data_IF_259218026039
#
_entry.id   IF_259218026039
#
_cell.length_a   1.000
_cell.length_b   1.000
_cell.length_c   1.000
_cell.angle_alpha   90.00
_cell.angle_beta   90.00
_cell.angle_gamma   90.00
#
_symmetry.space_group_name_H-M   'P 1'
#
loop_
_entity.id
_entity.type
_entity.pdbx_description
1 polymer ?
#
# COMPACT_ATOMS: atom_id res chain seq x y z
N UNK A 1 -13.12 16.00 -9.56
CA UNK A 1 -13.80 14.24 -9.33
C UNK A 1 -13.66 14.72 -7.77
N UNK A 2 -15.07 14.16 -7.11
CA UNK A 2 -15.60 14.32 -5.74
C UNK A 2 -14.52 13.25 -4.98
N UNK A 3 -13.94 13.86 -3.91
CA UNK A 3 -12.98 13.53 -3.24
C UNK A 3 -13.37 11.85 -2.68
N UNK A 4 -12.73 10.85 -2.73
CA UNK A 4 -12.92 9.55 -2.67
C UNK A 4 -13.60 8.79 -1.02
N UNK A 5 -13.33 9.91 -0.13
CA UNK A 5 -14.68 9.69 1.27
C UNK A 5 -15.74 9.73 0.89
N UNK A 6 -16.20 10.79 -0.08
CA UNK A 6 -16.95 11.36 -0.18
C UNK A 6 -18.37 10.75 -1.26
N UNK A 7 -17.90 9.72 -1.81
CA UNK A 7 -18.15 8.90 -2.85
C UNK A 7 -19.33 7.37 -1.82
N UNK A 8 -20.84 8.09 -2.45
CA UNK A 8 -21.31 6.78 -1.54
C UNK A 8 -21.54 5.05 -2.23
N UNK A 9 -21.71 4.69 -1.38
CA UNK A 9 -21.40 3.10 -1.08
C UNK A 9 -19.90 2.54 -2.14
N UNK A 10 -18.88 3.39 -2.19
CA UNK A 10 -17.67 3.19 -2.59
C UNK A 10 -17.27 1.88 -1.60
N UNK A 11 -17.24 1.94 -0.40
CA UNK A 11 -16.47 1.05 0.80
C UNK A 11 -17.67 0.07 0.66
N UNK A 12 -17.18 -1.72 1.13
CA UNK A 12 -15.77 -2.23 1.38
C UNK A 12 -14.97 -2.03 -0.48
N UNK A 13 -13.68 -1.63 -0.59
CA UNK A 13 -12.53 -2.21 -1.59
C UNK A 13 -12.25 -3.17 -1.56
N UNK A 14 -12.01 -3.93 -2.73
CA UNK A 14 -11.25 -5.84 -2.57
C UNK A 14 -10.06 -5.07 -2.77
N UNK A 15 -8.80 -5.68 -2.85
CA UNK A 15 -7.75 -5.95 -3.26
C UNK A 15 -7.11 -7.19 -2.85
N UNK A 16 -5.60 -7.23 -3.28
CA UNK A 16 -5.05 -8.62 -2.74
C UNK A 16 -3.42 -8.41 -3.68
N UNK A 17 -2.19 -9.32 -3.28
CA UNK A 17 -1.46 -9.01 -4.04
C UNK A 17 -1.66 -9.63 -5.75
N UNK A 18 -0.64 -9.34 -6.59
CA UNK A 18 -0.45 -10.29 -7.81
C UNK A 18 -0.79 -11.58 -8.24
N UNK A 19 -0.61 -12.89 -6.95
CA UNK A 19 -0.71 -13.89 -7.49
C UNK A 19 -2.36 -14.44 -6.92
N UNK A 20 -2.90 -13.15 -6.04
CA UNK A 20 -4.22 -13.56 -5.32
C UNK A 20 -4.03 -14.89 -4.23
N UNK A 21 -3.09 -14.83 -3.41
CA UNK A 21 -2.84 -15.62 -2.14
C UNK A 21 -2.84 -14.21 -1.28
N UNK A 22 -2.82 -13.31 -1.06
CA UNK A 22 -2.93 -12.29 -0.29
C UNK A 22 -4.02 -11.66 -1.05
N UNK A 23 -5.28 -11.71 -0.19
CA UNK A 23 -6.84 -11.05 -0.20
C UNK A 23 -7.11 -10.35 0.59
N UNK A 24 -7.55 -9.24 0.70
CA UNK A 24 -8.08 -8.34 1.87
C UNK A 24 -9.39 -6.89 0.99
N UNK A 25 -10.24 -6.89 1.98
CA UNK A 25 -11.48 -6.06 2.25
C UNK A 25 -10.86 -4.94 2.71
N UNK A 26 -10.79 -3.62 2.68
CA UNK A 26 -10.65 -2.17 2.51
C UNK A 26 -11.76 -1.75 3.18
N UNK A 27 -12.39 -1.69 4.58
CA UNK A 27 -14.11 -1.76 4.97
C UNK A 27 -13.99 0.15 4.85
N UNK A 28 -12.89 1.01 5.06
CA UNK A 28 -13.60 2.30 5.04
C UNK A 28 -12.54 3.04 4.63
N UNK A 29 -12.91 4.24 4.02
CA UNK A 29 -11.99 5.14 3.58
C UNK A 29 -10.70 5.39 4.48
N UNK A 30 -9.71 5.84 3.61
CA UNK A 30 -8.09 5.75 4.36
C UNK A 30 -8.17 7.30 4.69
N UNK A 31 -7.65 7.43 5.56
CA UNK A 31 -7.59 9.11 6.29
C UNK A 31 -6.50 9.77 5.65
N UNK A 32 -5.50 9.41 4.91
CA UNK A 32 -5.08 9.99 3.78
C UNK A 32 -4.26 9.13 2.58
N UNK A 33 -4.55 9.75 1.47
CA UNK A 33 -3.93 9.03 0.54
C UNK A 33 -2.89 9.96 0.09
N UNK A 34 -1.88 9.25 -0.01
CA UNK A 34 -0.42 9.93 -0.38
C UNK A 34 0.83 9.75 -1.58
N UNK A 35 1.28 10.33 -2.40
CA UNK A 35 2.30 9.82 -3.62
C UNK A 35 3.57 9.96 -2.85
N UNK A 36 4.50 8.99 -2.45
CA UNK A 36 5.90 9.51 -2.08
C UNK A 36 6.58 9.18 -2.87
N UNK A 37 7.60 10.22 -3.14
CA UNK A 37 8.35 10.51 -4.45
C UNK A 37 9.88 9.88 -4.01
N UNK A 38 10.24 9.38 -2.69
CA UNK A 38 11.49 9.65 -1.77
C UNK A 38 12.16 8.30 -2.54
N UNK A 39 13.33 8.08 -3.14
CA UNK A 39 14.24 7.47 -3.47
C UNK A 39 13.76 5.58 -2.95
N UNK A 40 13.80 5.67 -2.14
CA UNK A 40 13.23 4.72 -1.22
C UNK A 40 11.76 3.70 -1.63
N UNK A 41 10.78 4.61 -1.71
CA UNK A 41 9.74 4.16 -2.62
C UNK A 41 9.77 3.86 -3.78
N UNK A 42 10.78 4.94 -4.54
CA UNK A 42 10.78 5.03 -5.97
C UNK A 42 11.56 3.18 -6.21
N UNK A 43 12.68 2.72 -5.11
CA UNK A 43 12.74 1.31 -5.67
C UNK A 43 12.18 0.45 -5.27
N UNK A 44 11.39 0.51 -4.41
CA UNK A 44 10.23 -0.50 -3.22
C UNK A 44 9.31 -0.69 -4.69
N UNK A 45 9.10 0.39 -5.31
CA UNK A 45 7.76 0.13 -6.22
C UNK A 45 8.29 0.28 -8.18
N UNK A 46 9.71 -0.04 -8.11
CA UNK A 46 10.08 0.22 -9.52
C UNK A 46 9.41 1.27 -10.32
N UNK A 47 8.92 2.15 -9.82
CA UNK A 47 8.20 3.31 -10.64
C UNK A 47 8.84 4.70 -10.12
N UNK A 48 7.98 5.56 -10.07
CA UNK A 48 8.22 7.15 -9.97
C UNK A 48 8.20 7.88 -8.76
N UNK A 49 6.95 6.74 -7.89
CA UNK A 49 6.86 7.11 -6.75
C UNK A 49 5.84 5.98 -6.26
N UNK A 50 5.49 5.87 -4.68
CA UNK A 50 4.84 4.82 -4.39
C UNK A 50 3.51 5.43 -4.14
N UNK A 51 2.23 4.89 -4.21
CA UNK A 51 1.10 5.89 -3.61
C UNK A 51 0.24 4.79 -2.35
N UNK A 52 0.15 5.50 -1.32
CA UNK A 52 0.17 4.84 0.02
C UNK A 52 -1.36 5.56 0.50
N UNK A 53 -2.15 4.28 1.35
CA UNK A 53 -3.32 4.76 1.99
C UNK A 53 -2.87 4.78 2.97
N UNK A 54 -3.14 5.66 3.88
CA UNK A 54 -3.22 5.56 5.32
C UNK A 54 -4.19 5.14 6.31
N UNK A 55 -4.27 4.09 6.76
CA UNK A 55 -5.38 3.52 7.25
C UNK A 55 -5.30 2.50 8.41
N UNK A 56 -6.32 2.80 9.48
CA UNK A 56 -6.56 1.94 10.51
C UNK A 56 -6.48 0.78 10.02
N UNK A 57 -5.06 0.05 10.94
CA UNK A 57 -4.86 -1.29 10.40
C UNK A 57 -6.35 -2.66 10.81
N UNK A 58 -7.18 -2.11 11.66
CA UNK A 58 -8.24 -2.62 11.30
C UNK A 58 -9.35 -2.79 10.72
N UNK A 59 -9.19 -1.83 9.53
CA UNK A 59 -10.12 -1.70 8.29
C UNK A 59 -9.19 -2.51 7.16
N UNK A 60 -8.44 -3.38 7.73
CA UNK A 60 -7.56 -4.50 6.40
C UNK A 60 -8.05 -5.62 6.73
N UNK A 61 -9.26 -5.94 6.27
CA UNK A 61 -9.86 -7.32 6.80
C UNK A 61 -9.24 -8.36 5.95
N UNK A 62 -8.81 -9.30 6.38
CA UNK A 62 -8.67 -10.63 5.49
C UNK A 62 -9.32 -11.34 4.52
N UNK A 63 -9.40 -11.71 3.31
CA UNK A 63 -10.17 -12.46 2.87
C UNK A 63 -9.61 -13.79 2.37
N UNK A 64 -10.02 -14.59 1.69
CA UNK A 64 -9.83 -16.16 1.59
C UNK A 64 -9.24 -15.84 -0.08
N UNK A 65 -7.79 -16.97 -0.17
CA UNK A 65 -7.29 -16.41 -1.62
C UNK A 65 -8.19 -16.84 -2.71
N UNK A 66 -7.69 -16.14 -3.57
CA UNK A 66 -8.86 -16.24 -4.81
C UNK A 66 -7.83 -16.46 -6.20
N UNK A 67 -8.63 -16.37 -7.10
CA UNK A 67 -7.42 -16.64 -8.73
C UNK A 67 -7.69 -15.02 -8.88
N UNK A 68 -6.01 -14.62 -9.32
CA UNK A 68 -5.44 -13.43 -9.91
C UNK A 68 -6.51 -12.92 -10.62
N UNK A 69 -6.67 -11.18 -10.59
CA UNK A 69 -7.45 -10.58 -11.30
C UNK A 69 -6.63 -9.79 -12.03
N UNK A 70 -6.93 -9.27 -13.35
CA UNK A 70 -6.60 -7.79 -13.62
C UNK A 70 -7.00 -6.66 -12.87
N UNK A 71 -6.19 -5.75 -12.40
CA UNK A 71 -7.02 -4.82 -11.81
C UNK A 71 -7.60 -3.52 -12.98
N UNK A 72 -8.52 -3.15 -12.19
CA UNK A 72 -9.25 -1.96 -13.09
C UNK A 72 -10.39 -2.94 -13.85
N UNK A 73 -10.62 -3.66 -14.56
CA UNK A 73 -10.79 -4.35 -14.99
C UNK A 73 -11.97 -5.74 -14.42
N UNK A 74 -11.21 -6.32 -13.21
CA UNK A 74 -11.65 -7.73 -13.16
C UNK A 74 -11.93 -9.19 -13.17
N UNK A 75 -10.72 -8.81 -14.61
CA UNK A 75 -10.71 -10.46 -15.33
C UNK A 75 -9.96 -11.04 -15.03
N UNK A 76 -10.38 -12.39 -14.51
CA UNK A 76 -9.47 -13.56 -14.32
C UNK A 76 -8.32 -13.36 -14.84
N UNK A 77 -7.21 -13.98 -14.43
CA UNK A 77 -5.79 -14.19 -14.96
C UNK A 77 -5.82 -15.90 -14.75
N UNK A 78 -5.51 -16.57 -16.06
CA UNK A 78 -5.26 -18.16 -15.47
C UNK A 78 -3.83 -18.23 -15.08
N UNK A 79 -3.90 -19.20 -14.31
CA UNK A 79 -2.34 -19.85 -13.95
C UNK A 79 -1.08 -19.33 -14.96
N UNK A 80 0.10 -18.64 -14.39
CA UNK A 80 0.96 -18.68 -15.45
C UNK A 80 1.69 -19.75 -16.02
N UNK A 81 1.58 -19.86 -17.13
CA UNK A 81 2.39 -21.16 -18.14
C UNK A 81 4.03 -21.30 -17.73
N UNK A 82 4.29 -22.12 -17.73
CA UNK A 82 5.92 -22.37 -17.09
C UNK A 82 6.72 -21.80 -19.15
N UNK A 83 7.84 -21.38 -18.98
CA UNK A 83 8.17 -21.07 -20.03
C UNK A 83 9.39 -22.29 -20.60
N UNK A 84 9.06 -22.52 -21.62
CA UNK A 84 9.81 -23.39 -22.14
C UNK A 84 11.62 -23.14 -21.91
N UNK A 85 11.59 -21.47 -22.44
CA UNK A 85 13.18 -21.66 -22.17
C UNK A 85 13.87 -21.26 -20.74
N UNK A 86 15.37 -21.39 -20.28
CA UNK A 86 15.86 -21.63 -19.29
C UNK A 86 15.99 -20.25 -18.47
N UNK A 87 15.58 -19.97 -17.44
CA UNK A 87 15.69 -18.94 -16.70
C UNK A 87 16.72 -18.69 -15.42
N UNK A 88 17.80 -17.79 -16.45
CA UNK A 88 19.13 -17.33 -14.90
C UNK A 88 20.13 -17.10 -15.47
N UNK A 89 20.89 -15.16 -14.85
CA UNK A 89 21.70 -15.19 -14.68
C UNK A 89 21.85 -15.53 -12.96
N UNK A 90 22.61 -17.01 -12.86
CA UNK A 90 21.82 -17.80 -11.37
C UNK A 90 21.02 -17.46 -10.76
N UNK A 91 20.35 -18.26 -10.65
CA UNK A 91 18.79 -18.61 -10.03
C UNK A 91 19.31 -19.25 -8.90
N UNK A 92 18.87 -18.60 -7.49
CA UNK A 92 18.26 -19.25 -6.12
C UNK A 92 16.88 -19.56 -6.65
N UNK A 93 17.17 -21.46 -6.58
CA UNK A 93 15.34 -21.93 -6.29
C UNK A 93 15.34 -22.19 -5.11
N UNK A 94 14.53 -21.55 -4.55
CA UNK A 94 13.60 -21.83 -3.18
C UNK A 94 12.72 -20.91 -2.83
N UNK A 95 11.56 -20.87 -3.14
CA UNK A 95 10.77 -20.41 -2.86
C UNK A 95 10.40 -20.52 -1.14
N UNK A 96 9.89 -19.96 -0.21
CA UNK A 96 9.41 -20.57 1.40
C UNK A 96 8.43 -21.79 0.95
N UNK A 97 8.83 -23.16 1.16
CA UNK A 97 8.10 -24.05 1.47
C UNK A 97 7.12 -23.68 3.20
N UNK A 98 5.81 -23.46 3.11
CA UNK A 98 5.54 -23.63 4.69
C UNK A 98 4.08 -22.52 4.86
N UNK A 99 3.74 -21.84 3.57
CA UNK A 99 2.88 -20.51 4.29
C UNK A 99 1.29 -21.03 3.98
N UNK A 100 1.06 -20.23 5.36
CA UNK A 100 -0.44 -20.16 5.54
C UNK A 100 -1.11 -19.46 4.44
N UNK A 101 -2.34 -19.38 4.11
CA UNK A 101 -3.33 -18.47 3.53
C UNK A 101 -3.35 -17.41 4.16
N UNK A 102 -3.22 -16.60 3.19
CA UNK A 102 -3.65 -15.00 3.40
C UNK A 102 -1.89 -14.59 4.22
N UNK A 103 -0.90 -15.02 4.53
CA UNK A 103 -0.04 -14.95 5.61
C UNK A 103 0.67 -13.90 5.10
N UNK A 104 1.41 -12.92 5.45
CA UNK A 104 2.15 -11.93 4.77
C UNK A 104 3.57 -12.27 5.51
N UNK A 105 4.90 -11.89 4.99
CA UNK A 105 6.21 -12.02 5.03
C UNK A 105 6.75 -10.38 5.41
N UNK A 106 7.07 -10.34 6.86
CA UNK A 106 7.32 -9.19 7.51
C UNK A 106 9.08 -8.71 6.82
N UNK A 107 9.02 -7.59 5.89
CA UNK A 107 10.31 -7.45 5.67
C UNK A 107 11.24 -6.27 6.20
N UNK A 108 11.52 -6.11 7.23
CA UNK A 108 12.45 -4.61 7.71
C UNK A 108 13.46 -4.11 6.72
N UNK A 109 12.94 -2.97 6.16
CA UNK A 109 13.30 -2.14 5.40
C UNK A 109 14.18 -0.55 5.99
N UNK A 110 15.30 -0.38 5.64
CA UNK A 110 16.06 1.05 6.25
C UNK A 110 14.78 2.01 5.66
N UNK A 111 14.79 3.37 6.56
CA UNK A 111 14.02 4.37 6.02
C UNK A 111 15.13 5.53 6.44
N UNK A 112 14.96 6.81 5.52
CA UNK A 112 15.74 7.85 5.81
C UNK A 112 16.12 8.50 7.08
N UNK A 113 15.03 8.10 7.58
CA UNK A 113 14.94 8.56 9.32
C UNK A 113 15.77 7.85 10.29
N UNK A 114 16.03 6.53 9.80
CA UNK A 114 16.41 5.02 10.28
C UNK A 114 15.39 4.64 11.32
N UNK A 115 14.39 4.96 11.54
CA UNK A 115 13.45 4.29 12.37
C UNK A 115 12.74 3.15 11.06
N UNK A 116 13.44 2.56 11.14
CA UNK A 116 12.93 0.97 10.08
C UNK A 116 11.17 1.04 9.91
N UNK A 117 10.70 0.89 8.87
CA UNK A 117 9.67 0.44 8.56
C UNK A 117 9.63 -1.43 8.23
N UNK A 118 8.40 -1.88 8.46
CA UNK A 118 8.18 -3.22 8.09
C UNK A 118 7.68 -3.33 6.90
N UNK A 119 8.07 -3.96 5.92
CA UNK A 119 7.15 -4.03 4.58
C UNK A 119 6.48 -5.30 4.54
N UNK A 120 5.29 -5.45 4.93
CA UNK A 120 4.58 -6.68 4.67
C UNK A 120 4.57 -7.33 2.77
N UNK A 121 5.12 -8.42 2.61
CA UNK A 121 4.58 -8.82 1.54
C UNK A 121 4.30 -10.30 1.09
N UNK A 122 3.64 -10.60 -0.29
CA UNK A 122 2.92 -11.98 -0.44
C UNK A 122 4.47 -12.94 -0.75
N UNK A 123 4.89 -14.09 0.47
CA UNK A 123 5.57 -15.15 0.73
C UNK A 123 5.65 -15.80 -1.16
N UNK A 124 4.51 -15.62 -2.07
CA UNK A 124 4.66 -16.12 -3.73
C UNK A 124 5.51 -15.63 -4.23
N UNK A 125 4.45 -13.85 -4.88
CA UNK A 125 5.19 -13.23 -5.47
C UNK A 125 5.62 -11.71 -5.18
N UNK A 126 5.86 -12.02 -4.36
CA UNK A 126 7.33 -11.43 -3.13
C UNK A 126 6.28 -9.27 -3.62
N UNK A 127 5.27 -9.21 -3.88
CA UNK A 127 4.08 -7.43 -4.08
C UNK A 127 3.62 -7.21 -2.54
N UNK A 128 4.63 -6.22 -2.40
CA UNK A 128 4.08 -5.62 -1.33
C UNK A 128 2.41 -5.15 -1.14
N UNK A 129 2.23 -4.78 0.41
CA UNK A 129 1.03 -5.25 0.38
C UNK A 129 0.79 -3.53 1.18
N UNK A 130 0.99 -3.82 2.32
CA UNK A 130 1.02 -2.72 2.98
C UNK A 130 2.32 -2.58 3.73
N UNK A 131 3.00 -1.42 4.87
CA UNK A 131 3.69 -1.29 5.58
C UNK A 131 3.47 -0.73 6.92
N UNK A 132 4.39 -0.97 8.28
CA UNK A 132 4.49 0.00 9.06
C UNK A 132 5.54 0.37 9.37
N UNK A 133 5.33 1.75 9.70
CA UNK A 133 6.55 2.32 10.26
C UNK A 133 6.51 2.50 11.74
N UNK A 134 7.67 3.10 12.04
CA UNK A 134 8.41 3.03 13.36
C UNK A 134 9.06 2.31 14.03
N UNK A 135 9.65 1.03 13.45
CA UNK A 135 10.43 -0.17 13.90
C UNK A 135 9.57 -1.55 14.26
N UNK A 136 8.13 -1.43 14.02
CA UNK A 136 7.29 -2.57 14.77
C UNK A 136 6.81 -3.13 13.34
N UNK A 137 6.76 -4.72 13.58
CA UNK A 137 6.42 -5.74 12.87
C UNK A 137 4.46 -5.20 12.31
N UNK A 138 3.98 -5.02 13.40
CA UNK A 138 2.45 -4.23 13.15
C UNK A 138 2.17 -3.32 13.64
N UNK A 139 1.20 -2.39 13.57
CA UNK A 139 1.01 -1.16 14.59
C UNK A 139 -0.44 -1.03 14.29
N UNK A 140 -0.91 0.05 14.85
CA UNK A 140 -2.78 0.67 14.61
C UNK A 140 -2.86 1.25 13.36
N UNK A 141 -1.48 1.53 12.53
CA UNK A 141 -1.86 2.19 11.66
C UNK A 141 -0.45 1.72 10.54
N UNK A 142 -1.58 1.53 9.38
CA UNK A 142 -1.20 0.43 7.76
C UNK A 142 -1.04 1.49 7.09
N UNK A 143 -0.30 1.81 6.17
CA UNK A 143 0.24 2.12 4.66
C UNK A 143 0.13 1.52 3.65
N UNK A 144 -1.05 0.98 3.37
CA UNK A 144 -1.39 0.36 2.68
C UNK A 144 -1.06 0.84 1.26
N UNK A 145 -0.79 -0.34 0.02
CA UNK A 145 -0.47 0.67 -1.03
C UNK A 145 -1.65 0.09 -2.10
N UNK A 146 -1.83 1.40 -2.36
CA UNK A 146 -3.07 1.41 -3.13
C UNK A 146 -2.99 0.29 -4.79
N UNK A 147 -2.08 0.44 -5.41
CA UNK A 147 -1.64 -0.38 -6.04
C UNK A 147 -2.25 -1.77 -6.58
N UNK A 148 -2.14 -2.43 -5.22
CA UNK A 148 -2.61 -3.54 -4.68
C UNK A 148 -4.87 -3.78 -4.41
N UNK A 149 -5.04 -2.49 -4.93
CA UNK A 149 -6.86 -2.57 -4.92
C UNK A 149 -7.02 -3.31 -6.10
N UNK A 150 -8.01 -3.79 -6.51
CA UNK A 150 -8.95 -4.25 -7.65
C UNK A 150 -9.01 -2.99 -8.57
N UNK A 151 -9.53 -1.62 -8.11
CA UNK A 151 -10.00 -0.70 -7.88
C UNK A 151 -8.66 0.22 -7.98
N UNK A 152 -7.96 0.80 -8.77
CA UNK A 152 -6.78 1.48 -9.06
C UNK A 152 -7.32 3.11 -9.26
N UNK A 153 -8.48 3.25 -9.78
CA UNK A 153 -9.07 4.70 -10.10
C UNK A 153 -9.63 5.26 -8.98
N UNK A 154 -10.15 4.71 -7.92
CA UNK A 154 -11.15 5.46 -7.30
C UNK A 154 -10.20 6.42 -6.16
N UNK A 155 -9.36 5.98 -5.22
CA UNK A 155 -8.29 6.65 -4.63
C UNK A 155 -7.00 7.10 -4.79
N UNK A 156 -7.15 8.49 -5.46
CA UNK A 156 -6.49 9.54 -5.81
C UNK A 156 -5.39 10.39 -4.59
N UNK A 157 -4.51 10.66 -5.19
CA UNK A 157 -3.74 11.35 -3.46
C UNK A 157 -4.28 12.55 -3.33
N UNK A 158 -4.26 12.97 -1.95
CA UNK A 158 -4.43 13.81 -1.14
C UNK A 158 -3.05 14.64 -1.54
N UNK A 159 -2.03 14.57 -1.25
CA UNK A 159 -0.84 15.07 -1.54
C UNK A 159 0.35 13.86 -2.12
N UNK A 160 1.16 14.92 -2.62
CA UNK A 160 2.27 14.64 -3.02
C UNK A 160 3.25 14.77 -1.92
N UNK A 161 4.49 13.62 -1.65
CA UNK A 161 5.24 13.78 -0.79
C UNK A 161 6.68 13.70 -0.85
N UNK A 162 7.87 14.02 -0.33
CA UNK A 162 9.22 14.06 -0.87
C UNK A 162 9.30 14.69 -2.19
N UNK A 163 8.95 15.45 -2.45
CA UNK A 163 9.00 16.43 -4.27
C UNK A 163 9.89 16.60 -4.97
N UNK A 164 10.91 16.86 -4.11
CA UNK A 164 12.31 17.14 -4.25
C UNK A 164 13.14 15.69 -5.11
N UNK A 165 12.85 14.66 -4.67
CA UNK A 165 13.06 13.44 -5.47
C UNK A 165 12.18 13.12 -6.41
N UNK A 166 10.95 13.85 -6.78
CA UNK A 166 10.21 13.46 -7.85
C UNK A 166 10.83 12.98 -9.18
N UNK A 167 10.82 11.92 -10.27
CA UNK A 167 11.64 12.04 -11.70
C UNK A 167 11.00 13.29 -12.34
N UNK A 168 11.78 13.19 -13.33
CA UNK A 168 11.24 14.49 -14.06
C UNK A 168 10.24 14.58 -15.26
N UNK A 169 9.64 13.30 -15.42
CA UNK A 169 8.69 12.63 -16.33
C UNK A 169 7.24 12.93 -15.65
N UNK A 170 7.12 12.35 -14.48
CA UNK A 170 6.00 12.86 -13.47
C UNK A 170 5.42 14.66 -13.51
N UNK A 171 4.56 14.54 -14.27
CA UNK A 171 3.85 15.53 -13.94
C UNK A 171 2.91 15.42 -12.78
N UNK A 172 2.40 16.46 -11.91
CA UNK A 172 1.52 16.92 -10.70
C UNK A 172 0.37 17.12 -11.33
N UNK A 173 -0.88 17.20 -10.54
CA UNK A 173 -1.70 17.75 -10.76
C UNK A 173 -1.55 18.92 -10.19
N UNK A 174 -2.11 20.38 -10.71
CA UNK A 174 -2.12 21.68 -10.33
C UNK A 174 -2.50 21.82 -8.45
N UNK A 175 -4.10 21.35 -8.86
CA UNK A 175 -4.52 21.22 -7.51
C UNK A 175 -4.11 20.32 -6.18
N UNK A 176 -3.13 19.28 -6.48
CA UNK A 176 -2.69 18.02 -5.34
C UNK A 176 -1.46 18.87 -4.45
N UNK A 177 -1.54 19.08 -3.61
CA UNK A 177 -0.82 19.31 -2.46
C UNK A 177 0.58 19.28 -2.13
N UNK A 178 1.91 19.30 -2.03
CA UNK A 178 2.65 19.12 -2.60
C UNK A 178 3.64 19.33 -1.48
N UNK A 179 4.24 18.50 -0.97
CA UNK A 179 5.22 18.64 0.22
C UNK A 179 6.64 18.11 0.04
N UNK A 180 7.62 18.89 0.12
CA UNK A 180 9.47 18.36 -0.11
C UNK A 180 9.75 17.25 1.12
N UNK A 181 8.94 17.53 2.34
CA UNK A 181 8.78 16.43 2.93
C UNK A 181 7.73 15.74 3.67
N UNK A 182 7.91 15.10 4.54
CA UNK A 182 6.45 14.25 4.91
C UNK A 182 5.31 15.36 5.57
N UNK A 183 4.36 15.42 5.22
CA UNK A 183 3.40 16.07 6.18
C UNK A 183 2.85 15.91 7.45
N UNK A 184 2.34 17.16 7.91
CA UNK A 184 1.93 16.84 9.08
C UNK A 184 0.19 16.04 8.92
N UNK A 185 -0.26 15.33 9.81
CA UNK A 185 -1.78 15.07 9.42
C UNK A 185 -2.80 16.25 9.12
N UNK A 186 -2.90 17.48 9.96
CA UNK A 186 -3.34 18.50 10.33
C UNK A 186 -3.31 19.35 8.80
N UNK A 187 -2.31 19.26 8.17
CA UNK A 187 -2.20 20.27 6.74
C UNK A 187 -2.63 19.22 5.81
N UNK A 188 -3.25 17.87 5.58
CA UNK A 188 -3.86 16.97 4.81
C UNK A 188 -5.27 16.54 5.61
N UNK A 189 -5.26 15.75 6.66
CA UNK A 189 -6.40 14.67 7.15
C UNK A 189 -7.45 15.81 7.04
N UNK A 190 -8.55 15.02 6.65
CA UNK A 190 -9.73 15.53 6.47
C UNK A 190 -10.26 15.83 7.94
N UNK A 191 -11.52 16.81 8.92
CA UNK A 191 -11.55 16.26 10.20
C UNK A 191 -12.52 15.62 10.99
N UNK A 192 -12.58 14.33 9.92
CA UNK A 192 -13.48 13.23 10.70
C UNK A 192 -12.42 12.09 10.66
N UNK A 193 -10.77 12.18 9.70
CA UNK A 193 -9.76 11.17 9.62
C UNK A 193 -8.77 12.45 10.87
N UNK A 194 -8.85 13.28 11.37
CA UNK A 194 -8.22 13.82 12.32
C UNK A 194 -8.64 13.08 13.71
N UNK A 195 -10.40 12.88 13.81
CA UNK A 195 -10.99 12.52 14.83
C UNK A 195 -10.72 11.17 15.18
N UNK A 196 -10.38 10.00 14.17
CA UNK A 196 -10.38 9.11 14.22
C UNK A 196 -8.54 8.67 14.47
N UNK A 197 -7.61 9.16 13.82
CA UNK A 197 -6.39 8.75 14.13
C UNK A 197 -6.24 9.57 15.55
N UNK A 198 -6.57 10.87 16.48
CA UNK A 198 -6.74 11.03 17.93
C UNK A 198 -6.99 9.67 18.80
N UNK A 199 -8.39 8.92 18.22
CA UNK A 199 -8.58 8.33 19.01
C UNK A 199 -7.49 7.03 19.10
N UNK A 200 -7.31 6.50 18.26
CA UNK A 200 -5.89 5.52 17.49
C UNK A 200 -5.11 5.69 18.66
N UNK A 201 -3.87 7.04 18.41
CA UNK A 201 -2.81 7.40 19.33
C UNK A 201 -3.38 7.64 20.64
N UNK A 202 -4.39 8.10 20.68
CA UNK A 202 -4.92 7.89 22.31
C UNK A 202 -4.82 6.57 22.93
N UNK A 203 -6.00 5.73 22.41
CA UNK A 203 -5.78 4.33 22.63
C UNK A 203 -4.74 3.75 23.07
N UNK A 204 -3.77 3.90 22.19
CA UNK A 204 -2.04 3.55 21.91
C UNK A 204 -1.20 4.00 23.26
N UNK A 205 -1.82 5.12 23.47
CA UNK A 205 -0.82 5.81 25.06
C UNK A 205 -1.34 4.75 26.02
N UNK A 206 -2.75 4.48 26.58
CA UNK A 206 -3.28 4.15 27.61
C UNK A 206 -3.45 2.59 27.58
N UNK A 207 -2.12 2.43 26.85
CA UNK A 207 -2.04 0.59 27.06
C UNK A 207 -0.55 0.32 27.03
#
# INVERSE_FOLDING_TARGET
>A
MSHYASIPDLFPLHGGCACGHIRYTLARAPLAVHACHCPLCQRESGSGFAINAVIETEHIVPAPSAAPVLPGTNTPLGPPQPSPLPIGIAAATSGPSGESEGQTIGVPTPTASHAAQTIHRCPRCSVAVWSFYGGVETGPIAYLRTATLDRLDVLEPDAHIFVRSKRGFVVLGAETRRFEEHYRPGDVYRPEAMERLQAVVGASKSA
#
